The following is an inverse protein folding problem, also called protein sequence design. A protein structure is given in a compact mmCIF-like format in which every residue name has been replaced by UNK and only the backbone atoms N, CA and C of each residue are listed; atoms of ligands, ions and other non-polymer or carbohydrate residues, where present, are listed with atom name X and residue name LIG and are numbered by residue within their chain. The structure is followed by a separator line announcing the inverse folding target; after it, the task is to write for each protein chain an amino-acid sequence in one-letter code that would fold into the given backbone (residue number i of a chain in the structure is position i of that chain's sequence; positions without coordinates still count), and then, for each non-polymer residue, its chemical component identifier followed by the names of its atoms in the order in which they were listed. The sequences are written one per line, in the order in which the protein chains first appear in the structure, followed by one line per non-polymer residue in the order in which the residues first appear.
data_IF_467548208151
#
_entry.id   IF_467548208151
#
_cell.length_a   1.000
_cell.length_b   1.000
_cell.length_c   1.000
_cell.angle_alpha   90.00
_cell.angle_beta   90.00
_cell.angle_gamma   90.00
#
_symmetry.space_group_name_H-M   'P 1'
#
loop_
_entity.id
_entity.type
_entity.pdbx_description
1 polymer ?
#
# COMPACT_ATOMS: atom_id res chain seq x y z
N UNK A 1 9.39 22.39 -4.08
CA UNK A 1 10.65 22.32 -4.43
C UNK A 1 11.24 23.52 -3.64
N UNK A 2 10.43 24.87 -3.54
CA UNK A 2 11.41 25.89 -2.79
C UNK A 2 12.19 25.27 -1.32
N UNK A 3 11.59 24.85 -0.45
CA UNK A 3 12.13 24.43 0.77
C UNK A 3 13.64 23.53 0.91
N UNK A 4 13.64 22.78 -0.22
CA UNK A 4 15.54 21.92 -0.59
C UNK A 4 15.87 22.71 -1.07
N UNK A 5 15.75 23.54 -1.00
CA UNK A 5 16.63 24.70 -1.81
C UNK A 5 17.48 25.83 -0.20
N UNK A 6 16.49 25.47 0.41
CA UNK A 6 16.64 26.27 1.26
C UNK A 6 17.77 25.81 3.02
N UNK A 7 18.01 24.77 2.55
CA UNK A 7 18.51 23.45 4.25
C UNK A 7 17.69 23.31 5.02
N UNK A 8 16.14 23.65 4.75
CA UNK A 8 15.90 23.84 6.00
C UNK A 8 15.09 22.47 5.99
N UNK A 9 15.99 21.32 5.97
CA UNK A 9 15.09 20.07 6.35
C UNK A 9 15.07 19.62 8.09
N UNK A 10 15.10 20.33 8.99
CA UNK A 10 15.00 20.40 10.14
C UNK A 10 13.77 20.67 10.62
N UNK A 11 12.74 22.27 9.85
CA UNK A 11 11.77 22.44 9.67
C UNK A 11 10.84 21.35 9.13
N UNK A 12 10.98 21.04 8.22
CA UNK A 12 9.98 20.34 7.33
C UNK A 12 10.13 18.73 8.69
N UNK A 13 11.09 18.33 8.78
CA UNK A 13 10.76 17.38 9.92
C UNK A 13 10.39 17.77 11.14
N UNK A 14 10.57 18.77 11.34
CA UNK A 14 9.10 19.49 13.08
C UNK A 14 7.74 19.51 11.90
N UNK A 15 7.63 19.74 10.95
CA UNK A 15 6.45 19.88 10.61
C UNK A 15 5.58 18.71 10.28
N UNK A 16 6.25 17.43 9.62
CA UNK A 16 6.15 16.38 9.91
C UNK A 16 5.63 15.94 11.22
N UNK A 17 6.29 15.81 12.20
CA UNK A 17 5.72 15.37 13.21
C UNK A 17 4.63 16.07 13.72
N UNK A 18 4.54 17.03 13.75
CA UNK A 18 3.23 18.20 14.03
C UNK A 18 1.68 17.50 12.94
N UNK A 19 2.01 17.50 11.62
CA UNK A 19 1.11 16.83 10.99
C UNK A 19 0.79 15.26 10.90
N UNK A 20 1.58 14.31 11.64
CA UNK A 20 1.86 13.11 11.75
C UNK A 20 0.72 12.73 13.06
N UNK A 21 0.86 13.96 14.12
CA UNK A 21 0.32 13.85 15.72
C UNK A 21 -1.68 14.28 15.33
N UNK A 22 -1.49 14.97 13.90
CA UNK A 22 -2.81 15.42 13.85
C UNK A 22 -3.38 14.35 12.55
N UNK A 23 -3.09 13.77 12.45
CA UNK A 23 -4.07 11.91 12.07
C UNK A 23 -4.81 11.63 12.34
N UNK A 24 -5.11 12.21 13.71
CA UNK A 24 -6.24 11.21 14.06
C UNK A 24 -7.51 12.56 14.02
N UNK A 25 -7.10 13.52 12.95
CA UNK A 25 -8.83 14.51 12.82
C UNK A 25 -9.95 13.64 12.45
N UNK A 26 -11.28 14.05 12.94
CA UNK A 26 -12.11 13.88 12.86
C UNK A 26 -13.13 14.15 11.26
N UNK A 27 -12.36 15.24 10.79
CA UNK A 27 -12.61 15.86 9.25
C UNK A 27 -11.77 15.24 8.47
N UNK A 28 -12.87 14.62 7.34
CA UNK A 28 -11.71 13.81 6.37
C UNK A 28 -11.49 14.65 5.43
N UNK A 29 -11.77 15.59 5.09
CA UNK A 29 -11.29 16.72 4.20
C UNK A 29 -10.09 17.36 4.59
N UNK A 30 -9.90 17.91 6.46
CA UNK A 30 -8.61 18.41 7.02
C UNK A 30 -7.47 16.96 6.47
N UNK A 31 -8.17 15.59 7.10
CA UNK A 31 -7.53 14.83 6.97
C UNK A 31 -6.75 14.05 5.64
N UNK A 32 -7.43 14.79 4.42
CA UNK A 32 -6.56 14.16 3.00
C UNK A 32 -5.35 15.32 2.72
N UNK A 33 -6.32 16.26 3.26
CA UNK A 33 -5.05 17.49 2.95
C UNK A 33 -3.90 17.43 3.99
N UNK A 34 -3.62 16.78 5.09
CA UNK A 34 -2.86 16.31 5.58
C UNK A 34 -2.00 15.08 5.03
N UNK A 35 -2.65 13.94 4.85
CA UNK A 35 -1.91 13.20 3.87
C UNK A 35 -1.28 13.63 2.47
N UNK A 36 -1.76 14.57 2.29
CA UNK A 36 -1.17 15.42 0.77
C UNK A 36 0.43 15.86 1.02
N UNK A 37 -0.07 16.62 2.32
CA UNK A 37 1.21 17.36 2.87
C UNK A 37 2.31 16.50 3.25
N UNK A 38 1.97 15.40 4.19
CA UNK A 38 3.33 14.26 4.23
C UNK A 38 3.45 13.81 3.21
N UNK A 39 2.80 13.42 2.30
CA UNK A 39 3.15 12.73 1.16
C UNK A 39 4.16 13.82 0.63
N UNK A 40 3.61 15.16 0.63
CA UNK A 40 4.90 16.02 -0.30
C UNK A 40 6.28 15.90 0.64
N UNK A 41 6.59 16.06 1.78
CA UNK A 41 7.43 16.25 2.89
C UNK A 41 8.06 14.78 2.55
N UNK A 42 7.51 13.72 3.03
CA UNK A 42 8.29 12.72 2.15
C UNK A 42 9.11 12.33 1.15
N UNK A 43 8.44 12.82 0.02
CA UNK A 43 8.95 12.99 -1.30
C UNK A 43 10.22 13.54 -1.16
N UNK A 44 10.02 14.53 -0.06
CA UNK A 44 11.35 15.92 -0.53
C UNK A 44 12.64 15.10 0.61
N UNK A 45 12.21 15.23 1.54
CA UNK A 45 13.38 14.83 2.58
C UNK A 45 14.28 12.94 2.45
N UNK A 46 13.46 12.83 1.66
CA UNK A 46 13.77 10.69 1.63
C UNK A 46 13.60 10.27 2.73
N UNK A 47 13.26 8.57 2.38
CA UNK A 47 13.05 8.01 3.79
C UNK A 47 13.73 7.60 5.15
N UNK A 48 15.06 8.29 5.01
CA UNK A 48 16.48 7.93 5.74
C UNK A 48 16.18 8.77 7.28
N UNK A 49 16.00 10.25 6.56
CA UNK A 49 16.03 11.70 7.40
C UNK A 49 14.30 11.50 7.70
N UNK A 50 13.52 10.95 7.37
CA UNK A 50 11.83 11.47 7.50
C UNK A 50 12.11 11.23 9.66
N UNK A 51 11.10 12.36 10.38
CA UNK A 51 10.89 12.29 11.41
C UNK A 51 9.27 12.60 11.75
N UNK A 52 8.37 11.56 11.94
CA UNK A 52 8.70 10.42 12.40
C UNK A 52 8.68 9.18 11.44
N UNK A 53 9.48 8.50 11.90
CA UNK A 53 10.36 7.36 11.10
C UNK A 53 9.71 6.40 10.88
N UNK A 54 9.85 5.79 9.31
CA UNK A 54 8.66 5.12 7.96
C UNK A 54 8.50 4.60 9.13
N UNK A 55 8.66 3.54 9.67
CA UNK A 55 8.45 2.64 11.05
C UNK A 55 6.94 2.55 11.68
N UNK A 56 7.22 4.37 12.40
CA UNK A 56 5.84 4.18 13.53
C UNK A 56 5.20 4.98 12.37
N UNK A 57 5.06 5.69 11.23
CA UNK A 57 4.05 6.23 10.01
C UNK A 57 3.09 5.31 9.41
N UNK A 58 3.83 4.06 8.92
CA UNK A 58 3.07 3.17 8.31
C UNK A 58 1.85 2.34 9.05
N UNK A 59 1.86 1.92 10.00
CA UNK A 59 1.18 1.52 11.13
C UNK A 59 -0.12 2.20 11.38
N UNK A 60 0.45 3.81 11.45
CA UNK A 60 -1.29 4.48 11.60
C UNK A 60 -1.39 5.19 10.21
N UNK A 61 -0.84 4.78 9.35
CA UNK A 61 -1.93 5.10 7.58
C UNK A 61 -2.54 3.47 7.95
N UNK A 62 -2.25 2.43 7.61
CA UNK A 62 -3.13 0.79 8.15
C UNK A 62 -4.35 1.14 8.27
N UNK A 63 -5.14 2.15 9.37
CA UNK A 63 -6.14 1.95 9.59
C UNK A 63 -6.99 3.12 8.90
N UNK A 64 -5.99 4.44 8.45
CA UNK A 64 -6.85 5.26 7.69
C UNK A 64 -7.05 4.66 6.31
N UNK A 65 -6.18 3.64 5.82
CA UNK A 65 -7.01 2.76 4.37
C UNK A 65 -8.14 2.27 4.60
N UNK A 66 -9.08 2.44 6.06
CA UNK A 66 -10.26 1.35 5.73
C UNK A 66 -11.14 3.07 6.02
N UNK A 67 -10.73 3.98 6.40
CA UNK A 67 -11.87 5.20 6.31
C UNK A 67 -12.43 5.55 4.99
N UNK A 68 -13.65 5.10 4.65
CA UNK A 68 -14.76 5.27 3.49
C UNK A 68 -14.60 6.32 3.02
N UNK A 69 -14.05 7.55 3.70
CA UNK A 69 -14.87 8.76 2.74
C UNK A 69 -13.41 9.12 1.78
N UNK A 70 -14.07 9.30 0.21
CA UNK A 70 -13.52 9.90 -0.83
C UNK A 70 -12.62 10.34 -0.81
N UNK A 71 -12.39 11.49 0.11
CA UNK A 71 -11.05 12.44 0.15
C UNK A 71 -9.84 12.08 1.41
N UNK A 72 -10.32 10.79 2.14
CA UNK A 72 -9.09 10.31 3.05
C UNK A 72 -8.37 8.79 1.70
N UNK A 73 -9.58 8.26 1.34
CA UNK A 73 -9.35 6.98 0.29
C UNK A 73 -8.80 7.83 -1.00
N UNK A 74 -8.68 8.95 -1.05
CA UNK A 74 -8.25 9.67 -1.97
C UNK A 74 -6.73 9.03 -2.33
N UNK A 75 -6.27 9.39 -3.60
CA UNK A 75 -5.05 9.20 -4.03
C UNK A 75 -4.11 9.17 -2.97
N UNK A 76 -3.92 10.11 -2.21
CA UNK A 76 -2.80 10.07 -1.36
C UNK A 76 -2.31 9.22 -0.43
N UNK A 77 -3.65 8.37 0.26
CA UNK A 77 -3.22 7.50 1.24
C UNK A 77 -2.47 6.58 0.59
N UNK A 78 -2.67 5.54 -0.53
CA UNK A 78 -2.78 4.64 -1.10
C UNK A 78 -1.04 5.15 -1.40
N UNK A 79 -1.00 6.08 -2.40
CA UNK A 79 0.39 6.75 -2.92
C UNK A 79 1.22 6.88 -1.88
N UNK A 80 1.01 7.04 -0.66
CA UNK A 80 1.78 7.40 0.41
C UNK A 80 2.71 6.23 0.44
N UNK A 81 1.57 5.13 0.60
CA UNK A 81 1.99 4.21 1.19
C UNK A 81 2.91 3.25 0.06
N UNK A 82 2.90 3.36 -1.18
CA UNK A 82 3.32 3.05 -2.39
C UNK A 82 4.62 3.57 -2.56
N UNK A 83 4.90 5.05 -2.09
CA UNK A 83 5.76 5.34 -2.44
C UNK A 83 6.91 4.89 -1.52
N UNK A 84 6.45 4.79 0.02
CA UNK A 84 7.20 4.06 1.31
C UNK A 84 7.66 2.50 0.56
N UNK A 85 6.76 1.60 0.17
CA UNK A 85 6.86 0.35 -0.24
C UNK A 85 8.14 0.56 -1.57
N UNK A 86 8.01 1.87 -1.91
CA UNK A 86 9.16 1.47 -3.46
C UNK A 86 10.59 1.78 -3.34
N UNK A 87 10.72 3.06 -2.04
CA UNK A 87 11.74 3.51 -1.48
C UNK A 87 11.91 3.46 -0.19
N UNK A 88 11.20 2.81 0.43
CA UNK A 88 11.30 2.43 1.76
C UNK A 88 11.09 1.33 2.69
N UNK A 89 11.15 0.50 1.98
CA UNK A 89 10.17 -1.10 2.64
C UNK A 89 11.05 -1.96 3.00
N UNK A 90 12.66 -1.48 3.39
CA UNK A 90 13.76 -1.96 4.19
C UNK A 90 13.57 -1.71 5.58
N UNK A 91 12.54 -0.60 6.09
CA UNK A 91 12.46 -0.04 7.29
C UNK A 91 11.37 -0.50 7.66
N UNK A 92 10.70 -1.47 6.59
CA UNK A 92 9.35 -1.78 7.60
C UNK A 92 9.13 -3.22 7.28
N UNK A 93 8.58 -3.85 8.59
CA UNK A 93 8.60 -5.62 8.55
C UNK A 93 8.02 -5.91 7.78
N UNK A 94 8.02 -6.89 7.15
CA UNK A 94 6.92 -8.22 5.57
C UNK A 94 5.53 -8.53 6.64
N UNK A 95 5.54 -8.75 7.34
CA UNK A 95 3.99 -8.72 8.11
C UNK A 95 3.65 -7.21 8.25
N UNK A 96 3.85 -6.30 8.62
CA UNK A 96 2.91 -5.22 8.40
C UNK A 96 2.54 -4.98 6.40
N UNK A 97 3.43 -5.04 5.90
CA UNK A 97 3.24 -4.93 3.85
C UNK A 97 2.31 -5.90 3.82
N UNK A 98 1.91 -7.39 4.28
CA UNK A 98 1.10 -8.63 4.48
C UNK A 98 -0.03 -7.54 4.99
N UNK A 99 -0.45 -7.02 6.19
CA UNK A 99 -1.69 -6.39 6.62
C UNK A 99 -1.95 -5.24 5.31
N UNK A 100 -1.67 -4.50 4.96
CA UNK A 100 -1.84 -3.44 4.00
C UNK A 100 -1.75 -3.82 2.76
N UNK A 101 -1.50 -5.30 2.37
CA UNK A 101 -1.88 -5.78 0.95
C UNK A 101 -3.63 -6.70 0.91
N UNK A 102 -3.66 -7.37 2.22
CA UNK A 102 -5.03 -7.67 2.18
C UNK A 102 -5.71 -6.04 2.52
N UNK A 103 -5.47 -4.77 2.93
CA UNK A 103 -6.57 -3.52 3.36
C UNK A 103 -6.55 -3.26 1.83
N UNK A 104 -5.62 -3.31 0.84
CA UNK A 104 -5.64 -2.82 -0.14
C UNK A 104 -5.90 -4.10 -1.67
N UNK A 105 -6.45 -5.18 -1.11
CA UNK A 105 -7.57 -5.87 -1.93
C UNK A 105 -9.11 -5.34 -1.95
N UNK A 106 -9.68 -5.19 -0.52
CA UNK A 106 -10.84 -4.31 -0.67
C UNK A 106 -10.64 -2.85 -1.69
N UNK A 107 -9.52 -2.51 -1.77
CA UNK A 107 -9.46 -0.88 -2.64
C UNK A 107 -9.43 -1.24 -3.95
N UNK A 108 -8.68 -3.16 -4.38
CA UNK A 108 -9.47 -2.78 -5.94
C UNK A 108 -11.44 -2.73 -6.21
N UNK A 109 -11.71 -2.85 -5.12
CA UNK A 109 -12.90 -2.57 -5.95
C UNK A 109 -13.67 -0.96 -5.72
N UNK A 110 -12.82 -0.57 -5.26
CA UNK A 110 -13.41 1.18 -5.40
C UNK A 110 -14.04 1.91 -6.84
N UNK A 111 -15.00 2.27 -6.52
CA UNK A 111 -15.69 2.92 -7.70
C UNK A 111 -14.54 3.80 -8.87
N UNK A 112 -14.03 4.77 -8.28
CA UNK A 112 -12.85 5.58 -8.69
C UNK A 112 -11.68 4.92 -9.61
N UNK A 113 -11.47 5.35 -10.63
CA UNK A 113 -10.70 4.58 -11.81
C UNK A 113 -9.39 4.96 -10.96
N UNK A 114 -9.03 6.43 -10.58
CA UNK A 114 -7.76 6.87 -9.83
C UNK A 114 -7.18 5.68 -8.74
N UNK A 115 -8.00 5.70 -7.52
CA UNK A 115 -8.16 4.83 -6.60
C UNK A 115 -7.56 3.55 -6.89
N UNK A 116 -8.23 2.83 -8.26
CA UNK A 116 -8.00 1.33 -8.44
C UNK A 116 -6.38 1.63 -9.00
N UNK A 117 -6.03 2.66 -9.65
CA UNK A 117 -4.96 2.47 -10.72
C UNK A 117 -3.83 2.56 -9.19
N UNK A 118 -4.22 3.45 -8.58
CA UNK A 118 -2.94 3.75 -7.36
C UNK A 118 -3.04 2.45 -6.41
N UNK A 119 -4.06 1.90 -6.26
CA UNK A 119 -3.80 0.60 -5.40
C UNK A 119 -2.99 -0.48 -6.58
N UNK A 120 -3.45 -0.78 -7.17
CA UNK A 120 -2.85 -1.40 -8.41
C UNK A 120 -1.23 -1.07 -8.30
N UNK A 121 -0.56 -0.07 -8.43
CA UNK A 121 1.15 0.10 -8.59
C UNK A 121 1.07 -0.07 -7.04
N UNK A 122 0.82 0.41 -5.93
CA UNK A 122 1.28 0.25 -4.41
C UNK A 122 1.14 -1.59 -4.02
N UNK A 123 0.32 -2.14 -4.80
CA UNK A 123 0.43 -3.75 -4.50
C UNK A 123 1.71 -4.06 -4.75
N UNK A 124 1.64 -3.73 -6.34
CA UNK A 124 3.20 -4.13 -7.12
C UNK A 124 4.49 -3.54 -6.32
N UNK A 125 4.21 -2.40 -5.90
CA UNK A 125 5.72 -1.93 -5.16
C UNK A 125 5.82 -2.99 -3.61
N UNK A 126 4.80 -3.45 -2.94
CA UNK A 126 4.58 -4.29 -2.07
C UNK A 126 5.35 -5.66 -2.24
N UNK A 127 4.75 -6.49 -3.43
CA UNK A 127 5.02 -7.73 -4.01
C UNK A 127 6.54 -7.96 -4.12
N UNK A 128 6.86 -6.31 -4.40
CA UNK A 128 8.57 -6.42 -4.90
C UNK A 128 9.03 -6.37 -4.05
N UNK A 129 9.08 -5.85 -2.36
CA UNK A 129 8.91 -5.44 -1.52
C UNK A 129 9.53 -6.82 -0.79
N UNK A 130 8.27 -7.63 -0.39
CA UNK A 130 8.25 -8.53 0.62
C UNK A 130 8.49 -10.08 -0.62
N UNK A 131 8.91 -9.92 -1.62
CA UNK A 131 8.70 -10.81 -2.41
C UNK A 131 7.61 -11.75 -3.02
N UNK A 132 7.05 -12.24 -4.25
CA UNK A 132 5.90 -12.73 -4.91
C UNK A 132 5.47 -14.18 -4.10
N UNK A 133 6.19 -14.93 -3.18
CA UNK A 133 6.06 -16.24 -2.99
C UNK A 133 5.12 -15.61 -1.74
N UNK A 134 5.45 -15.23 -0.91
CA UNK A 134 5.14 -14.52 0.56
C UNK A 134 3.61 -14.03 0.36
N UNK A 135 3.90 -13.31 -0.69
CA UNK A 135 2.25 -12.62 -1.24
C UNK A 135 1.38 -13.55 -2.12
N UNK A 136 2.16 -14.61 -2.48
CA UNK A 136 0.72 -15.37 -3.45
C UNK A 136 0.39 -16.65 -2.25
N UNK A 137 1.05 -17.40 -1.85
CA UNK A 137 0.75 -18.28 -0.92
C UNK A 137 -0.78 -17.68 0.16
N UNK A 138 -0.96 -16.68 0.31
CA UNK A 138 -1.89 -15.81 0.72
C UNK A 138 -2.84 -15.47 0.15
N UNK A 139 -2.44 -14.72 -1.42
CA UNK A 139 -3.81 -14.85 -2.32
C UNK A 139 -4.30 -16.16 -2.87
N UNK A 140 -3.61 -16.91 -3.29
CA UNK A 140 -4.38 -17.97 -3.87
C UNK A 140 -5.27 -18.79 -2.38
N UNK A 141 -5.10 -18.88 -1.09
CA UNK A 141 -6.11 -18.89 -0.25
C UNK A 141 -7.28 -18.47 -0.31
N UNK A 142 -7.33 -17.25 -0.34
CA UNK A 142 -8.03 -16.26 -0.63
C UNK A 142 -9.03 -16.39 -1.88
N UNK A 143 -8.55 -17.15 -2.84
CA UNK A 143 -9.12 -17.62 -3.72
C UNK A 143 -10.35 -19.10 -3.76
N UNK A 144 -10.68 -19.32 -2.50
CA UNK A 144 -11.47 -19.85 -2.47
C UNK A 144 -12.46 -19.94 -0.93
N UNK A 145 -12.30 -18.63 -1.10
CA UNK A 145 -13.69 -17.88 -0.78
C UNK A 145 -14.49 -17.86 -1.42
N UNK A 146 -15.99 -17.97 -0.72
CA UNK A 146 -17.42 -18.27 -1.53
C UNK A 146 -17.78 -17.17 -2.17
N UNK A 147 -17.41 -15.62 -1.59
CA UNK A 147 -17.70 -14.35 -2.52
C UNK A 147 -16.99 -13.83 -3.46
N UNK A 148 -17.84 -14.54 -4.97
CA UNK A 148 -17.46 -13.81 -6.12
C UNK A 148 -16.69 -12.29 -6.52
N UNK A 149 -17.22 -11.41 -5.62
CA UNK A 149 -16.21 -10.16 -5.84
C UNK A 149 -14.38 -10.15 -5.02
N UNK A 150 -14.62 -11.06 -4.14
CA UNK A 150 -13.38 -11.24 -3.37
C UNK A 150 -12.13 -11.91 -4.34
N UNK A 151 -12.62 -13.23 -4.83
CA UNK A 151 -12.16 -13.94 -6.12
C UNK A 151 -11.45 -12.91 -6.85
N UNK A 152 -12.41 -12.24 -7.79
CA UNK A 152 -12.20 -11.18 -8.83
C UNK A 152 -10.79 -10.25 -8.32
N UNK A 153 -11.35 -9.75 -7.22
CA UNK A 153 -9.89 -9.31 -7.06
C UNK A 153 -8.36 -9.49 -6.22
N UNK A 154 -8.62 -11.00 -5.94
CA UNK A 154 -8.02 -11.68 -5.57
C UNK A 154 -7.03 -12.34 -6.67
N UNK A 155 -7.60 -12.56 -8.03
CA UNK A 155 -7.23 -12.48 -9.21
C UNK A 155 -6.67 -11.12 -10.29
N UNK A 156 -7.30 -10.00 -9.53
CA UNK A 156 -6.38 -8.87 -9.91
C UNK A 156 -4.97 -8.91 -9.41
N UNK A 157 -5.14 -9.02 -8.59
CA UNK A 157 -3.74 -9.11 -7.41
C UNK A 157 -2.96 -10.05 -7.75
N UNK A 158 -3.39 -11.17 -8.25
CA UNK A 158 -2.22 -12.07 -8.36
C UNK A 158 -1.61 -11.54 -10.08
N UNK A 159 -2.45 -10.92 -11.12
CA UNK A 159 -1.67 -10.27 -12.46
C UNK A 159 -0.68 -9.46 -11.85
N UNK A 160 -1.28 -8.34 -10.74
CA UNK A 160 -0.43 -7.44 -10.59
C UNK A 160 1.18 -8.26 -10.12
N UNK A 161 0.94 -8.97 -9.48
CA UNK A 161 2.26 -9.96 -9.05
C UNK A 161 3.14 -10.25 -10.28
N UNK A 162 2.38 -11.15 -10.81
CA UNK A 162 2.96 -11.58 -12.21
C UNK A 162 3.53 -10.69 -12.86
N UNK A 163 2.62 -9.52 -13.20
CA UNK A 163 3.05 -8.28 -14.40
C UNK A 163 4.84 -7.84 -13.36
N UNK A 164 4.35 -7.35 -11.70
CA UNK A 164 5.39 -6.84 -11.20
C UNK A 164 7.01 -7.50 -11.02
N UNK A 165 6.64 -9.07 -10.64
CA UNK A 165 7.88 -10.04 -10.58
C UNK A 165 7.99 -10.79 -11.45
N UNK A 166 7.44 -10.84 -12.79
CA UNK A 166 7.31 -11.50 -13.80
C UNK A 166 6.50 -13.06 -13.47
N UNK A 167 5.95 -13.27 -14.46
CA UNK A 167 4.76 -14.41 -14.50
C UNK A 167 5.53 -15.86 -13.88
N UNK A 168 7.02 -15.74 -14.30
CA UNK A 168 7.28 -17.55 -14.17
C UNK A 168 7.51 -17.37 -12.68
N UNK A 169 7.27 -16.47 -11.81
CA UNK A 169 7.49 -16.56 -10.22
C UNK A 169 6.25 -16.89 -9.67
N UNK A 170 4.84 -16.96 -10.47
CA UNK A 170 3.67 -16.95 -9.86
C UNK A 170 3.18 -18.52 -10.72
N UNK A 171 3.37 -18.54 -12.31
CA UNK A 171 2.78 -19.38 -12.69
C UNK A 171 2.83 -21.13 -12.28
N UNK A 172 4.05 -21.58 -11.62
CA UNK A 172 4.05 -22.53 -10.99
C UNK A 172 2.84 -22.88 -9.81
N UNK A 173 3.11 -22.18 -8.90
CA UNK A 173 2.13 -21.94 -7.76
C UNK A 173 0.69 -21.91 -8.11
N UNK A 174 0.24 -20.77 -9.30
CA UNK A 174 -0.98 -21.30 -9.99
C UNK A 174 -1.32 -22.86 -10.51
N UNK A 175 -0.08 -23.67 -11.32
CA UNK A 175 -0.84 -24.66 -11.98
C UNK A 175 -0.50 -25.63 -10.85
N UNK A 176 0.03 -25.25 -9.75
CA UNK A 176 -0.16 -26.43 -8.73
C UNK A 176 -1.15 -26.47 -7.62
N UNK A 177 -2.00 -24.95 -7.68
CA UNK A 177 -3.29 -25.20 -6.99
C UNK A 177 -4.55 -25.84 -7.74
N UNK A 178 -4.35 -25.52 -9.23
CA UNK A 178 -5.42 -26.01 -10.12
C UNK A 178 -5.26 -27.33 -9.76
N UNK A 179 -3.89 -28.24 -9.78
CA UNK A 179 -3.83 -29.81 -9.81
C UNK A 179 -4.70 -30.34 -8.49
N UNK A 180 -4.23 -29.78 -7.84
CA UNK A 180 -5.24 -30.18 -5.84
C UNK A 180 -6.06 -30.18 -6.48
N UNK A 181 -6.61 -28.78 -6.67
CA UNK A 181 -8.34 -28.48 -6.36
C UNK A 181 -8.81 -29.81 -7.68
N UNK A 182 -8.46 -30.22 -8.71
CA UNK A 182 -8.91 -31.09 -9.47
C UNK A 182 -8.70 -32.54 -9.12
N UNK A 183 -7.73 -33.09 -7.82
CA UNK A 183 -7.66 -34.37 -7.21
C UNK A 183 -8.79 -34.70 -6.73
N UNK A 184 -9.36 -33.40 -5.77
CA UNK A 184 -10.31 -33.19 -4.71
C UNK A 184 -11.60 -33.19 -5.24
N UNK A 185 -11.96 -32.65 -6.03
CA UNK A 185 -13.39 -32.73 -7.38
C UNK A 185 -13.75 -34.19 -7.76
#
# INVERSE_FOLDING_TARGET
MVMRQCEEEQLLGHLGVVLFESLREDYPEVLGSILGALKSIVNVIGMTNMNPPIRDLLPRLAPILKNRHEKVQELNCIDLVGRIADRGAEFVLSREWMRICFELLEMLKAHKKGTRRATVNTFGYIAKAIGPQDVLGTLLNNLKVQERQNRVCTTVAIAIVAETCSPFTVLPALMNEYRVTADQS
#
